data_IF_862795312379
#
_entry.id   IF_862795312379
#
_cell.length_a   1.000
_cell.length_b   1.000
_cell.length_c   1.000
_cell.angle_alpha   90.00
_cell.angle_beta   90.00
_cell.angle_gamma   90.00
#
_symmetry.space_group_name_H-M   'P 1'
#
loop_
_entity.id
_entity.type
_entity.pdbx_description
1 polymer ?
#
# COMPACT_ATOMS: atom_id res chain seq x y z
N UNK A 1 -15.30 -6.44 -2.65
CA UNK A 1 -14.70 -5.22 -3.32
C UNK A 1 -14.51 -4.00 -2.37
N UNK A 2 -14.14 -2.87 -1.70
CA UNK A 2 -13.59 -2.33 -1.09
C UNK A 2 -14.98 -1.41 -1.56
N UNK A 3 -15.99 -0.76 -0.86
CA UNK A 3 -16.35 0.99 -1.40
C UNK A 3 -15.50 1.71 -1.78
N UNK A 4 -13.97 2.41 -2.21
CA UNK A 4 -13.85 2.68 -2.70
C UNK A 4 -13.04 2.46 -3.52
N UNK A 5 -12.41 3.01 -4.47
CA UNK A 5 -11.37 2.49 -5.64
C UNK A 5 -10.17 3.72 -4.68
N UNK A 6 -9.04 3.19 -4.52
CA UNK A 6 -8.16 3.70 -4.12
C UNK A 6 -6.76 3.93 -5.37
N UNK A 7 -6.85 5.16 -5.60
CA UNK A 7 -5.27 5.25 -7.04
C UNK A 7 -4.81 6.42 -6.25
N UNK A 8 -3.24 6.07 -6.48
CA UNK A 8 -2.13 7.17 -6.39
C UNK A 8 -1.62 7.11 -4.94
N UNK A 9 -1.08 8.40 -4.38
CA UNK A 9 -0.34 8.47 -3.46
C UNK A 9 -1.18 8.28 -2.33
N UNK A 10 -1.36 8.00 -0.90
CA UNK A 10 -2.14 7.84 0.08
C UNK A 10 -1.37 7.77 1.44
N UNK A 11 -1.75 8.22 2.22
CA UNK A 11 -1.35 7.45 3.68
C UNK A 11 -1.17 6.06 4.17
N UNK A 12 -0.75 5.49 4.24
CA UNK A 12 -0.88 3.90 5.24
C UNK A 12 -0.53 4.16 6.38
N UNK A 13 -1.20 3.88 7.66
CA UNK A 13 -1.12 3.83 9.18
C UNK A 13 -0.50 2.65 9.74
N UNK A 14 0.26 2.56 10.04
CA UNK A 14 0.42 1.55 11.07
C UNK A 14 -0.06 0.98 12.21
N UNK A 15 -0.43 -0.38 12.56
CA UNK A 15 -0.78 -0.55 13.57
C UNK A 15 0.38 -0.66 14.93
N UNK A 16 -0.96 -0.89 16.06
CA UNK A 16 0.64 -0.82 17.15
C UNK A 16 1.25 -2.33 17.25
N UNK A 17 0.27 -3.21 16.72
CA UNK A 17 1.24 -5.03 16.34
C UNK A 17 2.35 -4.95 15.30
N UNK A 18 1.81 -4.13 14.14
CA UNK A 18 3.34 -4.05 12.96
C UNK A 18 4.18 -3.48 14.01
N UNK A 19 4.36 -2.50 14.30
CA UNK A 19 5.46 -1.57 15.23
C UNK A 19 6.31 -2.57 16.12
N UNK A 20 5.59 -3.05 16.68
CA UNK A 20 6.20 -4.52 17.53
C UNK A 20 7.32 -5.35 16.55
N UNK A 21 6.86 -5.93 15.56
CA UNK A 21 7.04 -7.01 14.83
C UNK A 21 8.03 -5.95 13.78
N UNK A 22 8.08 -4.85 13.49
CA UNK A 22 8.67 -3.86 12.68
C UNK A 22 9.64 -2.55 13.38
N UNK A 23 10.18 -2.78 14.24
CA UNK A 23 10.88 -1.65 15.27
C UNK A 23 10.77 -0.66 14.35
N UNK A 24 11.64 -0.39 13.41
CA UNK A 24 11.52 0.80 12.79
C UNK A 24 10.27 1.59 12.06
N UNK A 25 9.37 0.52 11.78
CA UNK A 25 8.06 1.73 11.32
C UNK A 25 7.93 2.59 11.35
N UNK A 26 7.71 3.62 11.22
CA UNK A 26 6.60 4.74 11.23
C UNK A 26 5.37 4.64 11.79
N UNK A 27 4.22 5.99 12.21
CA UNK A 27 3.00 5.54 12.15
C UNK A 27 2.24 6.04 10.98
N UNK A 28 2.98 6.90 10.23
CA UNK A 28 2.62 6.68 8.92
C UNK A 28 3.78 7.02 7.93
N UNK A 29 3.06 6.00 6.60
CA UNK A 29 4.03 6.72 5.42
C UNK A 29 3.23 6.78 4.27
N UNK A 30 3.39 7.33 3.24
CA UNK A 30 3.03 7.33 2.36
C UNK A 30 3.21 6.06 1.01
N UNK A 31 2.06 5.55 0.48
CA UNK A 31 2.24 4.45 -0.36
C UNK A 31 1.53 4.58 -1.58
N UNK A 32 2.37 4.12 -2.85
CA UNK A 32 1.48 4.08 -4.23
C UNK A 32 0.04 3.07 -3.87
N UNK A 33 -0.89 3.36 -4.21
CA UNK A 33 -2.56 2.47 -4.34
C UNK A 33 -3.27 2.51 -5.82
N UNK A 34 -3.13 1.38 -6.67
CA UNK A 34 -4.23 0.79 -7.76
C UNK A 34 -5.25 -0.56 -7.46
N UNK A 35 -6.10 -0.40 -6.56
CA UNK A 35 -7.03 -1.26 -5.87
C UNK A 35 -8.63 -0.33 -5.89
N UNK A 36 -9.39 -1.24 -6.15
CA UNK A 36 -10.91 -1.59 -6.24
C UNK A 36 -11.31 -2.17 -5.23
N UNK A 37 -10.39 -3.53 -4.68
CA UNK A 37 -10.59 -4.91 -3.71
C UNK A 37 -9.94 -4.32 -2.53
N UNK A 38 -10.78 -5.25 -1.42
CA UNK A 38 -9.99 -5.61 -0.17
C UNK A 38 -9.88 -6.59 0.21
N UNK A 39 -9.99 -7.05 1.06
CA UNK A 39 -9.40 -8.36 2.16
C UNK A 39 -10.58 -8.75 3.28
N UNK A 40 -10.64 -9.75 3.59
CA UNK A 40 -11.01 -10.03 5.06
C UNK A 40 -9.59 -10.45 5.70
N UNK A 41 -9.09 -10.32 6.58
CA UNK A 41 -8.05 -10.71 7.97
C UNK A 41 -8.64 -12.11 7.64
N UNK A 42 -7.75 -13.00 7.44
CA UNK A 42 -7.43 -14.37 7.90
C UNK A 42 -7.46 -14.55 9.55
N UNK A 43 -8.05 -15.88 10.03
CA UNK A 43 -8.18 -15.77 11.27
C UNK A 43 -6.64 -16.28 11.92
N UNK A 44 -6.51 -15.98 13.10
CA UNK A 44 -4.68 -16.05 13.61
C UNK A 44 -4.06 -15.01 13.00
N UNK A 45 -4.41 -14.03 11.65
CA UNK A 45 -3.46 -13.05 11.14
C UNK A 45 -3.01 -12.12 12.02
N UNK A 46 -1.95 -11.48 11.96
CA UNK A 46 -1.67 -10.34 12.09
C UNK A 46 -2.28 -8.74 11.65
N UNK A 47 -3.10 -8.08 12.03
CA UNK A 47 -3.53 -6.70 11.14
C UNK A 47 -2.40 -5.80 11.49
N UNK A 48 -1.60 -5.30 10.14
CA UNK A 48 -0.40 -4.79 9.85
C UNK A 48 -0.54 -3.15 10.05
N UNK A 49 -1.86 -2.90 8.75
CA UNK A 49 -1.83 -1.69 8.25
C UNK A 49 -3.36 -1.50 7.86
N UNK A 50 -3.10 0.26 8.09
CA UNK A 50 -4.96 0.35 7.71
C UNK A 50 -5.29 1.82 7.21
N UNK A 51 -6.18 2.23 6.04
CA UNK A 51 -5.99 3.87 6.09
C UNK A 51 -7.95 4.10 6.28
N UNK A 52 -8.02 5.37 5.28
CA UNK A 52 -9.01 5.79 5.54
C UNK A 52 -10.18 4.90 4.60
N UNK A 53 -9.60 4.51 2.98
CA UNK A 53 -10.47 4.05 2.53
C UNK A 53 -10.30 2.47 2.49
N UNK A 54 -9.42 2.03 2.89
CA UNK A 54 -9.89 0.95 3.25
C UNK A 54 -8.98 0.35 4.30
N UNK A 55 -9.81 -0.20 5.68
CA UNK A 55 -9.09 -0.91 7.01
C UNK A 55 -8.31 -1.49 6.78
N UNK A 56 -8.51 -2.83 5.73
CA UNK A 56 -7.04 -4.11 5.84
C UNK A 56 -6.09 -3.58 4.80
N UNK A 57 -5.13 -3.05 4.89
CA UNK A 57 -3.98 -3.03 3.88
C UNK A 57 -3.18 -3.60 4.08
N UNK A 58 -2.90 -4.78 4.75
CA UNK A 58 -1.56 -5.17 5.23
C UNK A 58 -1.95 -6.46 6.63
N UNK A 59 -1.17 -7.75 6.04
CA UNK A 59 -1.49 -8.60 7.29
C UNK A 59 -0.40 -9.37 7.24
N UNK A 60 0.22 -10.52 8.63
CA UNK A 60 0.72 -11.46 8.44
C UNK A 60 0.29 -12.39 8.73
N UNK A 61 0.17 -13.71 8.39
CA UNK A 61 -0.26 -15.08 8.39
C UNK A 61 1.06 -16.13 8.41
N UNK A 62 1.19 -16.39 9.41
CA UNK A 62 2.44 -17.50 9.25
C UNK A 62 3.76 -16.89 8.83
N UNK A 63 3.62 -17.75 7.62
CA UNK A 63 5.11 -17.21 6.88
C UNK A 63 4.41 -16.36 5.59
N UNK A 64 3.40 -15.55 5.35
CA UNK A 64 2.74 -15.16 4.46
C UNK A 64 2.64 -13.37 5.68
N UNK A 65 3.12 -12.18 3.96
CA UNK A 65 3.12 -10.85 4.34
C UNK A 65 2.11 -10.86 3.41
N UNK A 66 0.87 -10.21 3.24
CA UNK A 66 0.46 -9.55 2.17
C UNK A 66 0.01 -7.71 2.40
N UNK A 67 -0.11 -7.50 1.19
CA UNK A 67 0.08 -5.93 1.43
C UNK A 67 -0.81 -5.63 0.09
N UNK A 68 -1.78 -4.82 0.66
CA UNK A 68 -2.45 -4.18 -0.83
C UNK A 68 -1.80 -3.09 -1.42
N UNK A 69 -0.88 -2.34 -0.88
CA UNK A 69 -0.47 -1.06 -1.33
C UNK A 69 1.05 -1.67 -2.09
N UNK A 70 1.73 -0.73 -2.81
CA UNK A 70 2.83 -1.13 -3.80
C UNK A 70 3.66 -0.08 -2.89
N UNK A 71 5.08 -0.64 -2.35
CA UNK A 71 5.83 -0.12 -2.13
C UNK A 71 7.57 -0.47 -3.38
N UNK A 72 6.86 -1.18 -3.92
CA UNK A 72 7.92 -1.81 -4.88
C UNK A 72 8.16 -0.62 -6.66
N UNK A 73 7.00 0.33 -6.63
CA UNK A 73 6.90 1.25 -7.33
C UNK A 73 8.08 1.99 -8.18
N UNK A 74 8.38 2.13 -9.09
CA UNK A 74 9.24 3.05 -9.94
C UNK A 74 8.69 4.02 -10.82
N UNK A 75 9.25 5.01 -11.11
CA UNK A 75 8.57 6.15 -12.10
C UNK A 75 8.10 5.33 -13.36
N UNK A 76 8.98 4.23 -13.84
CA UNK A 76 7.99 3.69 -15.21
C UNK A 76 6.75 2.78 -14.96
N UNK A 77 7.46 2.04 -13.55
CA UNK A 77 5.15 1.65 -13.45
C UNK A 77 4.45 2.31 -13.30
N UNK A 78 4.70 3.23 -12.65
CA UNK A 78 3.49 4.41 -12.72
C UNK A 78 2.95 5.06 -13.66
N UNK A 79 4.22 5.62 -14.56
CA UNK A 79 3.58 6.02 -15.80
C UNK A 79 2.77 4.78 -16.54
N UNK A 80 3.49 3.50 -16.07
CA UNK A 80 2.78 2.39 -17.10
C UNK A 80 1.33 2.02 -16.80
N UNK A 81 1.39 2.46 -15.53
CA UNK A 81 0.17 1.93 -14.97
C UNK A 81 -1.28 2.62 -15.69
N UNK A 82 -0.98 4.14 -14.85
CA UNK A 82 -2.12 5.11 -15.52
C UNK A 82 -1.93 5.47 -16.94
N UNK A 83 -0.87 4.63 -18.01
CA UNK A 83 -1.50 4.78 -19.06
C UNK A 83 -2.44 4.00 -20.02
N UNK A 84 -1.99 2.54 -18.99
CA UNK A 84 -2.79 1.33 -19.59
C UNK A 84 -3.80 0.67 -18.95
N UNK A 85 -4.11 1.41 -18.12
CA UNK A 85 -5.27 1.31 -17.21
C UNK A 85 -6.13 2.55 -17.18
N UNK A 86 -6.02 3.63 -17.99
CA UNK A 86 -7.19 4.68 -17.61
C UNK A 86 -8.57 4.17 -17.53
N UNK A 87 -9.40 2.72 -17.93
CA UNK A 87 -10.51 2.54 -17.54
C UNK A 87 -10.96 2.83 -16.78
N UNK A 88 -9.89 2.38 -15.43
CA UNK A 88 -9.70 2.41 -13.83
C UNK A 88 -10.45 3.30 -13.17
N UNK A 89 -9.88 4.90 -13.86
CA UNK A 89 -10.48 6.13 -12.98
C UNK A 89 -11.39 6.29 -13.68
N UNK A 90 -12.05 6.13 -15.15
CA UNK A 90 -12.55 6.43 -15.83
C UNK A 90 -14.00 5.97 -15.13
N UNK A 91 -13.71 4.45 -15.19
CA UNK A 91 -15.66 3.91 -14.60
C UNK A 91 -15.39 3.98 -13.04
N UNK A 92 -14.79 4.83 -12.33
CA UNK A 92 -14.87 4.48 -10.77
C UNK A 92 -15.93 5.75 -10.61
N UNK A 93 -17.16 5.12 -9.45
CA UNK A 93 -17.94 6.01 -9.33
C UNK A 93 -17.99 6.89 -8.20
N UNK A 94 -16.90 6.78 -7.26
CA UNK A 94 -16.68 7.47 -6.36
C UNK A 94 -15.19 8.03 -6.61
N UNK A 95 -14.85 9.04 -6.98
CA UNK A 95 -13.47 8.92 -7.36
C UNK A 95 -12.83 9.98 -5.84
N UNK A 96 -13.22 10.01 -4.28
CA UNK A 96 -12.78 10.70 -3.64
C UNK A 96 -11.07 9.89 -2.82
N UNK A 97 -10.93 8.69 -3.62
CA UNK A 97 -9.16 7.96 -3.07
C UNK A 97 -8.40 8.00 -4.77
N UNK A 98 -8.59 8.79 -5.30
CA UNK A 98 -8.47 8.94 -6.87
C UNK A 98 -7.49 9.76 -7.35
N UNK A 99 -6.20 9.93 -7.31
CA UNK A 99 -5.24 10.95 -7.88
C UNK A 99 -5.01 10.88 -9.59
N UNK A 100 -5.03 11.85 -10.11
CA UNK A 100 -4.53 11.75 -11.37
C UNK A 100 -2.47 11.73 -10.88
N UNK A 101 -1.47 11.63 -12.56
CA UNK A 101 -0.57 11.16 -12.51
C UNK A 101 -0.15 12.01 -11.92
N UNK A 102 0.86 12.71 -10.98
CA UNK A 102 1.90 13.61 -10.59
C UNK A 102 3.04 13.02 -10.75
N UNK A 103 4.16 13.39 -11.46
CA UNK A 103 5.29 13.14 -11.64
C UNK A 103 6.25 13.66 -10.36
N UNK A 104 5.77 14.56 -9.68
CA UNK A 104 5.98 15.58 -8.18
C UNK A 104 6.29 14.70 -7.12
N UNK A 105 4.77 14.10 -7.05
CA UNK A 105 4.64 12.74 -6.27
C UNK A 105 5.11 11.66 -6.14
N UNK A 106 6.09 10.90 -7.35
CA UNK A 106 6.02 9.96 -7.42
C UNK A 106 7.40 10.01 -7.48
N UNK A 107 8.68 11.62 -7.49
CA UNK A 107 9.57 11.29 -7.44
C UNK A 107 9.95 11.99 -5.72
N UNK A 108 9.40 12.80 -5.17
CA UNK A 108 9.33 12.86 -3.40
C UNK A 108 8.99 10.96 -2.99
N UNK A 109 7.84 10.22 -3.36
CA UNK A 109 7.89 9.66 -2.27
C UNK A 109 8.31 7.96 -3.18
N UNK A 110 8.76 7.56 -3.99
CA UNK A 110 8.79 6.18 -4.54
C UNK A 110 10.52 5.83 -3.69
N UNK A 111 11.76 6.36 -3.59
CA UNK A 111 12.92 6.13 -2.77
C UNK A 111 12.50 5.53 -1.36
N UNK A 112 11.60 6.60 -0.73
CA UNK A 112 11.11 6.00 0.67
C UNK A 112 10.37 4.98 0.71
N UNK A 113 9.85 4.78 -0.40
CA UNK A 113 9.07 3.19 -0.40
C UNK A 113 9.75 2.45 -0.55
N UNK A 114 10.30 2.17 -1.49
CA UNK A 114 11.56 1.08 -2.00
C UNK A 114 11.93 1.10 -1.31
N UNK A 115 13.10 1.97 0.26
CA UNK A 115 13.67 1.59 1.13
C UNK A 115 13.19 1.43 2.18
N UNK A 116 11.67 1.55 2.68
CA UNK A 116 10.78 0.83 3.57
C UNK A 116 10.42 -0.41 3.29
N UNK A 117 10.09 -1.25 2.04
CA UNK A 117 9.89 -2.38 1.42
C UNK A 117 11.11 -3.60 1.80
N UNK A 118 12.61 -2.66 1.18
CA UNK A 118 13.88 -3.65 1.92
C UNK A 118 13.66 -3.84 3.48
N UNK A 119 13.84 -2.84 4.22
CA UNK A 119 13.58 -2.76 5.43
C UNK A 119 12.48 -3.72 6.08
N UNK A 120 11.52 -4.18 5.58
CA UNK A 120 10.63 -4.84 5.84
C UNK A 120 11.00 -6.42 5.23
N UNK A 121 11.25 -6.39 4.11
CA UNK A 121 11.54 -7.87 3.62
C UNK A 121 12.79 -8.55 4.01
N UNK A 122 13.55 -7.45 4.33
CA UNK A 122 15.06 -7.79 5.49
C UNK A 122 14.64 -8.62 6.78
N UNK A 123 13.89 -7.72 7.42
CA UNK A 123 13.56 -8.16 8.74
C UNK A 123 12.55 -9.30 8.95
N UNK A 124 11.77 -9.44 7.94
CA UNK A 124 10.60 -10.37 7.54
C UNK A 124 11.01 -11.69 7.08
N UNK A 125 11.87 -11.74 6.32
CA UNK A 125 13.37 -12.98 6.01
C UNK A 125 13.83 -13.45 7.00
N UNK A 126 14.65 -12.64 7.55
CA UNK A 126 15.52 -13.02 8.94
C UNK A 126 14.54 -13.69 10.09
N UNK A 127 12.71 -13.27 10.02
CA UNK A 127 12.39 -13.81 11.00
C UNK A 127 11.82 -14.87 10.77
N UNK A 128 12.01 -15.69 9.56
CA UNK A 128 11.28 -16.77 9.33
C UNK A 128 12.40 -18.16 9.89
#
# INVERSE_FOLDING_TARGET
>A
QNKYKEIGWFPVYSTKESKQLFSFLPDSFFAFHWHGDTFELPKNSVHLFFNQATTNQGFIYNTALALQFHLESTEESIHDIYLYSKQDIENAKDKTFIQEFNEKENKKHINQSNQLLFSILDDFIYSL
#
